data_IF_973769495231
#
_entry.id   IF_973769495231
#
_cell.length_a   1.000
_cell.length_b   1.000
_cell.length_c   1.000
_cell.angle_alpha   90.00
_cell.angle_beta   90.00
_cell.angle_gamma   90.00
#
_symmetry.space_group_name_H-M   'P 1'
#
loop_
_entity.id
_entity.type
_entity.pdbx_description
1 polymer ?
#
# COMPACT_ATOMS: atom_id res chain seq x y z
N UNK A 1 3.31 4.89 16.60
CA UNK A 1 3.37 6.00 16.34
C UNK A 1 4.91 6.80 16.49
N UNK A 2 5.32 7.93 15.28
CA UNK A 2 6.85 8.14 15.35
C UNK A 2 6.39 8.78 15.75
N UNK A 3 5.92 10.06 15.52
CA UNK A 3 5.49 11.20 15.90
C UNK A 3 3.64 11.90 15.55
N UNK A 4 3.21 13.18 15.48
CA UNK A 4 2.05 13.37 15.41
C UNK A 4 1.87 12.96 13.94
N UNK A 5 2.43 13.66 12.77
CA UNK A 5 2.37 13.38 11.51
C UNK A 5 2.66 11.84 10.59
N UNK A 6 3.59 11.12 11.57
CA UNK A 6 3.97 9.82 10.99
C UNK A 6 3.46 8.64 11.54
N UNK A 7 3.36 7.69 11.13
CA UNK A 7 3.04 6.26 11.65
C UNK A 7 3.68 5.09 11.22
N UNK A 8 3.98 4.24 11.59
CA UNK A 8 4.71 2.78 11.03
C UNK A 8 3.77 1.76 11.57
N UNK A 9 3.57 0.93 10.31
CA UNK A 9 2.33 0.22 10.48
C UNK A 9 2.80 -1.13 10.63
N UNK A 10 2.49 -2.17 11.01
CA UNK A 10 2.53 -3.39 11.21
C UNK A 10 1.59 -4.69 10.99
N UNK A 11 1.35 -5.18 10.08
CA UNK A 11 -0.02 -5.53 10.37
C UNK A 11 0.30 -7.54 10.24
N UNK A 12 -0.14 -8.68 11.29
CA UNK A 12 -0.20 -9.67 11.27
C UNK A 12 -1.46 -10.24 10.80
N UNK A 13 -2.18 -10.34 9.60
CA UNK A 13 -3.27 -10.35 8.94
C UNK A 13 -3.91 -11.91 9.64
N UNK A 14 -5.18 -11.98 9.57
CA UNK A 14 -5.62 -13.68 10.12
C UNK A 14 -5.83 -14.48 9.19
N UNK A 15 -5.00 -15.36 9.20
CA UNK A 15 -4.68 -16.63 8.65
C UNK A 15 -3.59 -16.45 7.79
N UNK A 16 -3.21 -15.32 7.13
CA UNK A 16 -1.76 -15.08 6.72
C UNK A 16 -0.31 -14.42 7.40
N UNK A 17 -0.63 -14.05 8.71
CA UNK A 17 0.63 -14.02 8.99
C UNK A 17 1.22 -12.34 8.68
N UNK A 18 2.08 -11.85 8.77
CA UNK A 18 3.17 -10.83 8.77
C UNK A 18 3.10 -10.44 7.21
N UNK A 19 2.44 -9.39 6.85
CA UNK A 19 2.48 -8.90 5.41
C UNK A 19 2.76 -7.52 5.22
N UNK A 20 3.30 -7.14 4.26
CA UNK A 20 4.17 -6.23 3.80
C UNK A 20 3.26 -4.81 3.88
N UNK A 21 2.04 -4.95 3.26
CA UNK A 21 1.14 -3.81 3.07
C UNK A 21 -0.55 -4.60 3.19
N UNK A 22 -0.60 -4.01 4.36
CA UNK A 22 -2.19 -3.87 4.51
C UNK A 22 -3.27 -2.68 4.44
N UNK A 23 -3.40 -1.82 3.68
CA UNK A 23 -3.51 -0.61 3.02
C UNK A 23 -5.26 -0.36 4.11
N UNK A 24 -6.12 -1.56 4.39
CA UNK A 24 -7.27 -1.55 5.22
C UNK A 24 -6.56 -1.52 6.86
N UNK A 25 -5.64 -1.90 7.36
CA UNK A 25 -4.93 -1.82 8.67
C UNK A 25 -4.58 -0.42 8.75
N UNK A 26 -3.81 0.34 7.80
CA UNK A 26 -2.95 1.25 7.74
C UNK A 26 -4.08 2.50 7.90
N UNK A 27 -5.53 2.21 7.26
CA UNK A 27 -6.42 3.31 7.41
C UNK A 27 -7.04 3.25 8.67
N UNK A 28 -7.19 2.19 9.50
CA UNK A 28 -7.59 1.85 10.95
C UNK A 28 -6.56 2.14 11.45
N UNK A 29 -5.60 2.04 11.42
CA UNK A 29 -4.22 2.56 12.46
C UNK A 29 -4.26 4.22 12.72
N UNK A 30 -5.11 5.00 11.24
CA UNK A 30 -4.78 6.59 11.05
C UNK A 30 -5.85 7.03 11.85
N UNK A 31 -6.88 6.19 11.57
CA UNK A 31 -8.36 6.86 12.35
C UNK A 31 -7.77 6.77 14.02
N UNK A 32 -7.51 5.58 14.22
CA UNK A 32 -7.04 5.10 15.56
C UNK A 32 -5.74 6.12 16.59
N UNK A 33 -5.03 6.23 15.68
CA UNK A 33 -4.25 7.09 16.26
C UNK A 33 -4.62 8.88 16.45
N UNK A 34 -5.58 9.18 15.69
CA UNK A 34 -6.68 10.78 15.76
C UNK A 34 -7.61 10.14 16.70
N UNK A 35 -8.48 9.10 17.14
CA UNK A 35 -9.61 9.04 17.82
C UNK A 35 -8.43 8.71 18.97
N UNK A 36 -7.13 9.13 19.19
CA UNK A 36 -6.55 8.71 20.67
C UNK A 36 -5.30 10.26 20.88
N UNK A 37 -5.63 11.22 19.77
CA UNK A 37 -5.17 12.65 19.55
C UNK A 37 -3.47 12.40 19.62
N UNK A 38 -3.14 10.79 19.05
CA UNK A 38 -1.60 11.38 18.65
C UNK A 38 -1.45 11.66 17.55
N UNK A 39 -2.24 11.38 16.12
CA UNK A 39 -2.52 12.43 15.51
C UNK A 39 -3.39 13.56 15.80
N UNK A 40 -3.47 14.70 14.32
CA UNK A 40 -4.89 15.35 14.15
C UNK A 40 -6.03 14.34 13.19
N UNK A 41 -7.16 15.01 13.14
CA UNK A 41 -8.24 14.57 12.24
C UNK A 41 -7.88 15.68 11.14
N UNK A 42 -7.97 15.44 10.26
CA UNK A 42 -8.25 16.11 8.63
C UNK A 42 -6.88 16.63 8.51
N UNK A 43 -5.62 16.12 8.54
CA UNK A 43 -3.93 16.47 9.08
C UNK A 43 -3.63 15.09 7.54
N UNK A 44 -2.48 15.67 6.73
CA UNK A 44 -2.25 14.37 6.34
C UNK A 44 -0.85 13.69 7.19
N UNK A 45 -1.34 12.53 7.20
CA UNK A 45 -0.37 11.70 8.21
C UNK A 45 0.62 10.40 7.06
N UNK A 46 2.34 10.36 6.79
CA UNK A 46 2.47 9.80 6.68
C UNK A 46 2.55 8.59 7.12
N UNK A 47 2.07 7.52 6.63
CA UNK A 47 2.16 6.09 6.96
C UNK A 47 3.03 5.11 6.21
N UNK A 48 3.86 4.48 7.16
CA UNK A 48 4.80 3.93 6.48
C UNK A 48 4.57 2.69 7.08
N UNK A 49 4.97 1.14 6.16
CA UNK A 49 5.07 -0.02 6.90
C UNK A 49 6.53 -0.81 6.04
N UNK A 50 6.45 -1.91 5.86
CA UNK A 50 7.67 -2.79 5.28
C UNK A 50 7.93 -2.81 3.55
N UNK A 51 6.41 -2.49 2.70
CA UNK A 51 6.15 -2.52 1.72
C UNK A 51 6.47 -0.75 1.07
N UNK A 52 6.28 0.10 1.51
CA UNK A 52 6.61 1.44 1.50
C UNK A 52 5.90 2.44 2.26
N UNK A 53 4.80 3.30 2.02
CA UNK A 53 4.07 4.19 2.51
C UNK A 53 2.94 4.83 1.84
N UNK A 54 1.87 5.24 2.16
CA UNK A 54 0.51 5.96 1.71
C UNK A 54 0.87 7.41 2.63
N UNK A 55 0.43 8.18 1.97
CA UNK A 55 -0.64 9.58 2.86
C UNK A 55 -1.70 9.23 3.04
N UNK A 56 -2.51 9.40 4.64
CA UNK A 56 -3.38 9.24 5.16
C UNK A 56 -3.98 10.76 5.83
N UNK A 57 -5.60 10.44 5.37
CA UNK A 57 -5.75 11.34 6.27
C UNK A 57 -7.33 10.86 6.50
N UNK A 58 -7.62 11.42 7.97
CA UNK A 58 -8.92 10.69 8.83
C UNK A 58 -10.11 11.85 9.28
N UNK A 59 -10.83 11.54 8.84
CA UNK A 59 -12.04 12.73 9.72
C UNK A 59 -12.43 12.03 10.82
N UNK A 60 -13.07 13.46 11.24
CA UNK A 60 -14.07 13.10 12.73
C UNK A 60 -15.41 12.18 12.42
N UNK A 61 -15.22 12.39 11.30
CA UNK A 61 -16.64 11.41 10.57
C UNK A 61 -16.23 9.91 10.91
N UNK A 62 -15.23 9.79 10.34
CA UNK A 62 -14.70 8.21 10.38
C UNK A 62 -14.58 7.40 9.36
N UNK A 63 -14.38 8.98 8.15
CA UNK A 63 -14.03 8.69 6.81
C UNK A 63 -12.27 8.77 6.48
N UNK A 64 -11.57 7.78 6.32
CA UNK A 64 -10.34 8.02 6.27
C UNK A 64 -10.01 7.69 4.61
N UNK A 65 -8.73 8.59 3.83
CA UNK A 65 -8.68 8.40 2.52
C UNK A 65 -6.99 8.26 2.75
N UNK A 66 -6.56 7.41 1.54
CA UNK A 66 -5.56 6.77 1.44
C UNK A 66 -4.67 7.62 -0.07
N UNK A 67 -3.52 7.75 -0.19
CA UNK A 67 -3.11 8.08 -1.16
C UNK A 67 -1.52 7.35 -1.37
N UNK A 68 -1.28 6.35 -2.61
CA UNK A 68 -0.11 5.68 -2.53
C UNK A 68 0.01 5.45 -3.52
N UNK A 69 1.47 5.32 -3.89
CA UNK A 69 2.07 4.62 -5.66
C UNK A 69 1.24 3.66 -5.90
N UNK A 70 1.38 3.72 -7.37
CA UNK A 70 0.79 2.14 -7.69
C UNK A 70 1.75 2.37 -9.23
N UNK A 71 2.63 1.05 -9.16
CA UNK A 71 3.50 1.15 -10.22
C UNK A 71 3.23 0.05 -11.27
N UNK A 72 3.75 0.23 -12.67
CA UNK A 72 3.52 -0.31 -13.58
C UNK A 72 4.84 -1.52 -13.14
N UNK A 73 4.78 -2.85 -13.50
CA UNK A 73 6.04 -3.51 -13.51
C UNK A 73 6.10 -3.71 -15.29
N UNK A 74 5.11 -4.64 -15.67
CA UNK A 74 4.96 -5.40 -17.18
C UNK A 74 3.35 -5.06 -17.74
N UNK A 75 3.66 -5.13 -19.02
CA UNK A 75 2.49 -5.41 -19.81
C UNK A 75 2.42 -6.75 -20.93
N UNK A 76 1.30 -7.63 -20.37
CA UNK A 76 1.59 -8.80 -21.18
C UNK A 76 0.43 -9.28 -21.80
N UNK A 77 0.18 -10.35 -22.42
CA UNK A 77 -1.11 -11.13 -23.19
C UNK A 77 -1.01 -12.80 -22.64
N UNK A 78 -1.73 -13.14 -22.46
CA UNK A 78 -1.94 -14.71 -22.07
C UNK A 78 -3.64 -15.11 -23.15
N UNK A 79 -3.66 -15.95 -23.27
CA UNK A 79 -4.57 -17.06 -24.46
C UNK A 79 -4.87 -17.92 -22.79
N UNK A 80 -6.67 -18.02 -22.61
CA UNK A 80 -7.12 -18.72 -21.76
C UNK A 80 -8.25 -19.78 -22.19
N UNK A 81 -8.15 -20.72 -22.21
CA UNK A 81 -9.11 -21.44 -22.60
C UNK A 81 -9.86 -21.83 -21.30
N UNK A 82 -11.16 -21.69 -21.25
CA UNK A 82 -12.56 -21.61 -20.42
C UNK A 82 -13.07 -22.98 -20.70
N UNK A 83 -12.95 -23.54 -21.66
CA UNK A 83 -13.54 -24.78 -21.83
C UNK A 83 -13.04 -26.04 -21.14
N UNK A 84 -10.98 -25.59 -21.10
CA UNK A 84 -10.65 -27.20 -21.01
C UNK A 84 -10.07 -26.12 -19.19
N UNK A 85 -10.69 -25.08 -18.56
CA UNK A 85 -10.15 -24.18 -18.02
C UNK A 85 -8.12 -24.17 -17.24
N UNK A 86 -7.56 -24.16 -18.58
CA UNK A 86 -6.24 -23.85 -18.66
C UNK A 86 -5.72 -22.43 -19.33
N UNK A 87 -4.68 -22.16 -18.95
CA UNK A 87 -4.07 -20.82 -19.17
C UNK A 87 -2.86 -20.99 -20.16
N UNK A 88 -2.56 -20.24 -21.17
CA UNK A 88 -1.36 -20.31 -22.80
C UNK A 88 -0.28 -20.08 -21.63
N UNK A 89 0.76 -19.81 -21.91
CA UNK A 89 2.27 -19.12 -21.57
C UNK A 89 1.44 -17.64 -21.80
N UNK A 90 1.91 -16.77 -21.06
CA UNK A 90 2.51 -15.46 -20.35
C UNK A 90 3.34 -15.16 -21.21
N UNK A 91 2.76 -13.80 -22.56
CA UNK A 91 3.73 -13.11 -23.39
C UNK A 91 3.95 -11.61 -22.65
N UNK A 92 5.19 -11.61 -22.77
CA UNK A 92 5.38 -10.10 -22.00
C UNK A 92 5.84 -8.95 -22.82
N UNK A 93 4.96 -7.89 -23.40
CA UNK A 93 4.80 -7.10 -24.59
C UNK A 93 5.92 -5.78 -24.42
N UNK A 94 5.37 -5.84 -23.05
CA UNK A 94 6.83 -4.23 -22.44
C UNK A 94 7.15 -4.49 -20.61
N UNK A 95 8.37 -3.89 -20.64
CA UNK A 95 8.10 -3.95 -18.88
C UNK A 95 8.57 -2.16 -18.93
N UNK A 96 7.87 -1.98 -17.36
CA UNK A 96 8.64 -0.60 -16.83
C UNK A 96 9.43 -0.47 -15.90
N UNK A 97 10.64 -1.28 -16.24
CA UNK A 97 12.19 -1.30 -15.42
C UNK A 97 12.23 0.07 -14.54
N UNK A 98 11.88 1.29 -15.58
CA UNK A 98 12.28 2.15 -14.81
C UNK A 98 11.16 3.25 -13.93
N UNK A 99 10.04 2.52 -13.69
CA UNK A 99 8.98 2.41 -12.93
C UNK A 99 9.59 1.82 -11.36
N UNK A 100 9.53 0.54 -11.78
CA UNK A 100 10.44 -0.51 -10.39
C UNK A 100 11.92 -0.16 -9.77
N UNK A 101 12.58 0.62 -10.78
CA UNK A 101 13.80 1.39 -10.16
C UNK A 101 13.15 2.63 -9.70
N UNK A 102 11.98 3.29 -9.75
CA UNK A 102 11.66 4.48 -9.30
C UNK A 102 11.35 4.70 -7.91
N UNK A 103 10.26 3.33 -7.79
CA UNK A 103 9.96 2.75 -6.77
C UNK A 103 10.52 1.71 -5.56
N UNK A 104 11.63 1.91 -6.02
CA UNK A 104 12.63 1.02 -5.28
C UNK A 104 13.85 2.20 -4.47
N UNK A 105 13.98 2.87 -5.51
CA UNK A 105 14.90 3.88 -4.76
C UNK A 105 14.34 4.84 -3.61
N UNK A 106 12.85 4.98 -3.97
CA UNK A 106 11.91 5.51 -2.60
C UNK A 106 11.92 4.70 -1.59
N UNK A 107 11.54 3.24 -1.64
CA UNK A 107 11.33 2.66 -0.81
C UNK A 107 12.63 2.52 0.32
N UNK A 108 13.97 2.35 -0.66
CA UNK A 108 15.32 2.28 0.15
C UNK A 108 15.08 3.87 1.30
N UNK A 109 14.60 5.42 0.10
CA UNK A 109 15.13 6.20 1.07
C UNK A 109 13.38 6.33 2.11
N UNK A 110 12.57 5.50 2.62
CA UNK A 110 12.03 5.52 3.57
C UNK A 110 12.58 4.92 5.00
N UNK A 111 13.32 4.34 5.18
CA UNK A 111 14.22 3.47 5.69
C UNK A 111 14.40 4.53 7.74
#
# INVERSE_FOLDING_TARGET
>A
VRDTTTLFVRTFERGIGLTDSCGSAMAASTFAACLTARCGYDTEITVLNRGGMVRAEASAAGMVRLSGNATFEWRGTVDVDLATATAGPVTVTHRYDDEIAAWEALRASLR
#
